data_IF_496166343152
#
_entry.id   IF_496166343152
#
_cell.length_a   1.000
_cell.length_b   1.000
_cell.length_c   1.000
_cell.angle_alpha   90.00
_cell.angle_beta   90.00
_cell.angle_gamma   90.00
#
_symmetry.space_group_name_H-M   'P 1'
#
loop_
_entity.id
_entity.type
_entity.pdbx_description
1 polymer ?
#
# COMPACT_ATOMS: atom_id res chain seq x y z
N UNK A 1 11.03 3.49 -8.79
CA UNK A 1 11.59 4.46 -9.28
C UNK A 1 10.57 5.04 -10.62
N UNK A 2 9.64 4.53 -11.28
CA UNK A 2 9.03 5.33 -11.76
C UNK A 2 7.92 6.12 -11.24
N UNK A 3 7.23 5.47 -10.29
CA UNK A 3 6.88 5.69 -9.33
C UNK A 3 7.17 7.45 -8.79
N UNK A 4 8.52 7.18 -8.21
CA UNK A 4 9.31 8.51 -7.46
C UNK A 4 9.52 9.42 -8.91
N UNK A 5 9.76 8.99 -9.85
CA UNK A 5 9.87 9.73 -11.21
C UNK A 5 8.60 10.64 -11.40
N UNK A 6 7.82 10.03 -11.43
CA UNK A 6 6.55 10.98 -11.80
C UNK A 6 5.22 12.01 -11.12
N UNK A 7 6.13 11.00 -9.03
CA UNK A 7 5.83 11.93 -8.30
C UNK A 7 6.42 13.39 -8.16
N UNK A 8 7.79 13.32 -8.75
CA UNK A 8 8.76 14.52 -8.69
C UNK A 8 8.40 15.60 -9.69
N UNK A 9 8.08 14.75 -10.76
CA UNK A 9 7.47 15.85 -11.69
C UNK A 9 6.43 16.17 -11.50
N UNK A 10 5.38 16.21 -10.55
CA UNK A 10 4.21 16.57 -10.41
C UNK A 10 4.05 18.50 -9.90
N UNK A 11 3.56 19.26 -10.53
CA UNK A 11 3.69 20.48 -10.37
C UNK A 11 3.60 20.86 -8.68
N UNK A 12 2.65 20.11 -7.80
CA UNK A 12 2.06 20.88 -6.79
C UNK A 12 2.90 19.59 -5.54
N UNK A 13 4.00 18.94 -6.27
CA UNK A 13 4.40 17.78 -5.33
C UNK A 13 5.78 18.81 -4.14
N UNK A 14 5.02 19.39 -2.77
CA UNK A 14 6.34 20.29 -2.77
C UNK A 14 7.46 19.37 -1.66
N UNK A 15 8.39 19.84 -1.19
CA UNK A 15 9.36 19.46 -0.40
C UNK A 15 9.04 18.10 0.58
N UNK A 16 8.01 18.97 1.18
CA UNK A 16 7.73 17.72 2.90
C UNK A 16 7.28 16.81 2.13
N UNK A 17 6.02 16.60 0.87
CA UNK A 17 5.39 15.26 0.22
C UNK A 17 6.68 14.39 -0.32
N UNK A 18 7.93 15.04 -1.51
CA UNK A 18 8.59 14.79 -1.84
C UNK A 18 9.90 13.97 -0.19
N UNK A 19 9.97 14.48 0.84
CA UNK A 19 10.45 13.81 1.58
C UNK A 19 9.98 12.31 2.04
N UNK A 20 8.32 12.96 2.10
CA UNK A 20 7.95 11.40 2.92
C UNK A 20 7.72 10.42 2.16
N UNK A 21 7.52 10.71 0.95
CA UNK A 21 7.37 9.92 -0.48
C UNK A 21 8.99 8.96 -0.79
N UNK A 22 9.87 9.80 -0.64
CA UNK A 22 11.69 9.13 -0.42
C UNK A 22 11.33 8.30 0.67
N UNK A 23 11.25 8.89 1.52
CA UNK A 23 10.96 7.48 2.88
C UNK A 23 10.08 6.42 2.93
N UNK A 24 9.44 6.43 2.29
CA UNK A 24 8.31 5.73 2.19
C UNK A 24 9.04 4.19 0.83
N UNK A 25 9.27 4.66 0.23
CA UNK A 25 10.17 4.19 -1.33
C UNK A 25 11.54 3.34 -0.26
N UNK A 26 12.19 4.29 0.10
CA UNK A 26 13.55 3.28 1.17
C UNK A 26 12.72 1.98 1.92
N UNK A 27 11.87 2.55 2.65
CA UNK A 27 11.68 1.54 3.63
C UNK A 27 11.07 0.69 2.92
N UNK A 28 10.23 0.75 2.01
CA UNK A 28 9.04 -0.60 1.19
C UNK A 28 10.73 -1.15 0.58
N UNK A 29 11.76 -0.79 -0.13
CA UNK A 29 13.03 -1.16 -0.72
C UNK A 29 13.97 -2.13 0.61
N UNK A 30 13.68 -1.31 1.43
CA UNK A 30 14.42 -2.19 2.75
C UNK A 30 13.75 -3.47 3.15
N UNK A 31 12.78 -3.62 3.75
CA UNK A 31 11.56 -4.44 3.99
C UNK A 31 10.97 -5.55 3.09
N UNK A 32 11.25 -5.34 1.40
CA UNK A 32 10.39 -6.20 0.69
C UNK A 32 10.55 -7.52 1.07
N UNK A 33 11.22 -8.57 1.43
CA UNK A 33 11.31 -9.66 2.02
C UNK A 33 9.62 -10.13 2.33
N UNK A 34 10.14 -8.75 3.66
CA UNK A 34 8.76 -8.97 4.95
C UNK A 34 7.73 -8.72 4.16
N UNK A 35 7.65 -7.51 4.20
CA UNK A 35 6.25 -7.33 3.25
C UNK A 35 5.57 -8.04 2.02
N UNK A 36 6.44 -8.35 1.20
CA UNK A 36 5.79 -9.47 0.50
C UNK A 36 5.58 -11.29 1.36
N UNK A 37 6.08 -11.31 2.15
CA UNK A 37 5.78 -12.45 3.04
C UNK A 37 4.29 -12.34 3.71
N UNK A 38 4.19 -10.92 4.05
CA UNK A 38 3.29 -10.54 4.62
C UNK A 38 1.43 -10.57 4.07
N UNK A 39 1.59 -10.55 2.87
CA UNK A 39 0.38 -10.16 1.75
C UNK A 39 0.60 -11.61 1.16
N UNK A 40 1.50 -12.36 0.67
CA UNK A 40 1.06 -13.52 -0.24
C UNK A 40 0.26 -14.09 0.46
N UNK A 41 0.02 -14.71 2.08
CA UNK A 41 -0.96 -15.69 2.33
C UNK A 41 -2.58 -15.11 1.84
N UNK A 42 -2.35 -13.99 1.68
CA UNK A 42 -4.10 -13.15 1.11
C UNK A 42 -4.13 -12.61 0.00
N UNK A 43 -3.70 -13.26 -1.25
CA UNK A 43 -3.45 -13.60 -2.77
C UNK A 43 -4.07 -14.79 -2.68
N UNK A 44 -4.63 -14.63 -4.30
CA UNK A 44 -5.15 -16.13 -4.43
C UNK A 44 -4.35 -16.21 -5.45
N UNK A 45 -3.47 -15.87 -5.87
CA UNK A 45 -1.99 -16.29 -7.38
C UNK A 45 -0.94 -16.10 -6.81
N UNK A 46 0.04 -16.64 -7.67
CA UNK A 46 1.58 -16.32 -7.47
C UNK A 46 1.71 -14.66 -7.84
N UNK A 47 2.72 -14.72 -6.87
CA UNK A 47 3.28 -13.09 -6.09
C UNK A 47 3.48 -12.35 -8.13
N UNK A 48 4.19 -13.50 -8.58
CA UNK A 48 4.55 -13.36 -9.84
C UNK A 48 3.92 -12.75 -10.96
N UNK A 49 2.69 -13.23 -10.50
CA UNK A 49 1.11 -13.32 -12.15
C UNK A 49 0.84 -11.97 -11.28
N UNK A 50 1.07 -10.96 -10.78
CA UNK A 50 0.51 -9.89 -10.27
C UNK A 50 1.18 -8.44 -10.84
N UNK A 51 0.06 -7.94 -11.57
CA UNK A 51 1.01 -6.54 -11.98
C UNK A 51 2.07 -5.94 -11.01
N UNK A 52 3.11 -5.05 -12.10
CA UNK A 52 3.72 -4.84 -11.23
C UNK A 52 3.36 -3.37 -10.46
N UNK A 53 2.12 -2.48 -11.08
CA UNK A 53 1.68 -1.78 -10.88
C UNK A 53 1.02 -1.69 -9.04
N UNK A 54 0.46 -3.13 -9.23
CA UNK A 54 -0.42 -3.73 -8.17
C UNK A 54 0.31 -4.70 -7.09
N UNK A 55 1.56 -4.87 -7.52
CA UNK A 55 2.43 -5.31 -6.30
C UNK A 55 2.83 -3.95 -5.84
N UNK A 56 3.49 -2.78 -6.46
CA UNK A 56 3.70 -1.68 -5.68
C UNK A 56 2.90 -1.20 -5.02
N UNK A 57 1.72 -1.58 -5.53
CA UNK A 57 0.59 -0.60 -4.72
C UNK A 57 0.73 -1.48 -3.09
N UNK A 58 0.31 -2.99 -3.25
CA UNK A 58 0.38 -3.75 -2.08
C UNK A 58 1.47 -4.09 -1.14
N UNK A 59 2.83 -3.65 -2.20
CA UNK A 59 3.91 -3.26 -1.11
C UNK A 59 3.81 -1.82 -0.19
N UNK A 60 3.75 -0.83 -1.17
CA UNK A 60 3.25 0.45 -0.31
C UNK A 60 2.37 0.09 0.47
N UNK A 61 1.24 -0.38 0.40
CA UNK A 61 -0.21 -0.23 1.72
C UNK A 61 0.43 -1.07 3.30
N UNK A 62 1.57 -2.49 2.68
CA UNK A 62 1.30 -3.19 3.42
C UNK A 62 2.42 -2.54 4.39
N UNK A 63 3.28 -1.63 3.73
CA UNK A 63 4.42 -1.13 4.40
C UNK A 63 4.03 0.21 5.47
N UNK A 64 3.19 0.79 4.92
CA UNK A 64 2.01 1.99 5.85
C UNK A 64 1.43 1.19 7.17
N UNK A 65 0.40 0.04 6.74
CA UNK A 65 -0.04 -0.91 7.83
C UNK A 65 0.82 -1.24 8.63
N UNK A 66 2.13 -1.72 8.33
CA UNK A 66 3.06 -2.16 9.57
C UNK A 66 3.90 -1.25 9.91
N UNK A 67 3.90 0.14 9.57
CA UNK A 67 5.55 1.05 10.10
C UNK A 67 4.50 2.53 10.54
N UNK A 68 3.58 2.71 9.97
CA UNK A 68 2.76 4.06 10.54
C UNK A 68 1.55 3.91 11.08
N UNK A 69 1.42 4.81 11.51
CA UNK A 69 -0.08 5.31 12.57
C UNK A 69 -1.01 5.98 11.94
N UNK A 70 -0.93 5.97 10.38
CA UNK A 70 -2.09 6.19 9.61
C UNK A 70 -2.96 5.63 9.74
N UNK A 71 -4.43 5.85 10.29
CA UNK A 71 -5.35 4.87 10.67
C UNK A 71 -5.29 3.95 8.80
N UNK A 72 -5.60 2.90 9.51
CA UNK A 72 -5.94 1.47 7.97
C UNK A 72 -7.22 1.82 7.15
N UNK A 73 -8.04 2.65 7.33
CA UNK A 73 -9.27 3.11 6.31
C UNK A 73 -8.49 4.39 5.06
N UNK A 74 -7.41 4.91 5.72
CA UNK A 74 -6.70 5.93 4.83
C UNK A 74 -5.64 4.78 4.20
N UNK A 75 -5.00 4.20 4.66
CA UNK A 75 -3.80 3.47 4.20
C UNK A 75 -4.83 2.94 2.88
N UNK A 76 -5.58 2.38 2.87
CA UNK A 76 -6.59 1.62 1.63
C UNK A 76 -7.24 2.19 1.21
N UNK A 77 -7.97 3.28 1.55
CA UNK A 77 -8.58 4.14 0.41
C UNK A 77 -7.27 4.91 -0.72
N UNK A 78 -6.13 5.41 -0.10
CA UNK A 78 -4.89 5.87 -0.88
C UNK A 78 -4.63 4.61 -1.98
N UNK A 79 -4.47 3.61 -1.66
CA UNK A 79 -3.61 2.40 -2.63
C UNK A 79 -4.95 2.36 -3.53
N UNK A 80 -6.36 2.24 -3.22
CA UNK A 80 -7.57 2.17 -4.11
C UNK A 80 -7.18 3.57 -4.78
N UNK A 81 -7.07 4.46 -4.34
CA UNK A 81 -7.15 5.46 -5.06
C UNK A 81 -5.77 5.19 -6.11
N UNK A 82 -4.64 5.14 -6.00
CA UNK A 82 -3.56 4.62 -6.74
C UNK A 82 -3.74 3.84 -7.72
N UNK A 83 -4.60 2.47 -7.24
CA UNK A 83 -4.76 1.85 -8.08
C UNK A 83 -6.00 1.88 -9.05
N UNK A 84 -6.74 2.85 -8.85
CA UNK A 84 -7.96 3.44 -9.93
C UNK A 84 -6.84 4.34 -10.66
N UNK A 85 -5.79 5.32 -10.35
CA UNK A 85 -5.19 5.83 -11.34
C UNK A 85 -4.35 5.20 -12.41
N UNK A 86 -3.48 4.29 -11.98
CA UNK A 86 -2.60 3.51 -12.29
C UNK A 86 -2.45 2.02 -13.50
N UNK A 87 -3.78 1.29 -12.43
CA UNK A 87 -4.25 -0.22 -12.96
C UNK A 87 -5.22 -0.21 -14.08
N UNK A 88 -5.81 -1.24 -14.23
CA UNK A 88 -6.94 -1.39 -14.88
C UNK A 88 -8.04 -1.35 -13.96
N UNK A 89 -9.63 -1.42 -15.02
CA UNK A 89 -10.26 -1.29 -14.03
C UNK A 89 -10.75 -1.93 -13.25
N UNK A 90 -10.15 -3.16 -12.59
CA UNK A 90 -10.84 -4.01 -11.41
C UNK A 90 -9.51 -4.07 -10.74
N UNK A 91 -8.35 -3.59 -11.18
CA UNK A 91 -7.33 -4.12 -10.16
C UNK A 91 -7.99 -3.01 -8.68
N UNK A 92 -8.38 -2.14 -8.39
CA UNK A 92 -8.24 -1.49 -7.12
C UNK A 92 -8.97 -2.30 -6.20
N UNK A 93 -10.03 -3.03 -7.00
CA UNK A 93 -10.53 -4.05 -5.92
C UNK A 93 -9.96 -5.24 -5.31
N UNK A 94 -9.03 -5.47 -6.14
CA UNK A 94 -8.44 -6.81 -5.75
C UNK A 94 -7.39 -6.10 -4.84
N UNK A 95 -6.62 -5.06 -4.73
CA UNK A 95 -6.14 -4.40 -3.97
C UNK A 95 -6.72 -3.89 -2.73
N UNK A 96 -7.65 -3.27 -2.75
CA UNK A 96 -8.56 -3.03 -1.53
C UNK A 96 -8.82 -4.40 -0.83
N UNK A 97 -9.52 -5.82 -1.34
CA UNK A 97 -9.46 -7.16 -1.03
C UNK A 97 -8.07 -7.56 0.25
N UNK A 98 -7.23 -7.32 -0.65
CA UNK A 98 -6.10 -8.02 -0.05
C UNK A 98 -5.42 -7.37 1.36
N UNK A 99 -5.05 -6.07 0.80
CA UNK A 99 -4.83 -4.79 1.72
C UNK A 99 -5.99 -4.99 3.17
N UNK A 100 -7.10 -5.09 3.08
CA UNK A 100 -8.70 -5.25 4.23
C UNK A 100 -8.30 -6.73 4.89
N UNK A 101 -7.80 -8.00 4.26
CA UNK A 101 -7.63 -9.03 4.84
C UNK A 101 -6.14 -8.70 5.68
N UNK A 102 -5.37 -8.16 5.63
CA UNK A 102 -4.18 -8.05 6.06
C UNK A 102 -4.61 -6.71 7.59
N UNK A 103 -5.65 -6.18 7.29
CA UNK A 103 -5.84 -5.05 8.99
C UNK A 103 -5.92 -6.03 9.96
N UNK A 104 -6.65 -7.09 10.00
CA UNK A 104 -6.62 -7.61 11.56
C UNK A 104 -5.59 -8.38 12.05
N UNK A 105 -4.42 -8.50 11.91
CA UNK A 105 -3.06 -8.96 12.09
C UNK A 105 -2.05 -8.10 11.97
N UNK A 106 -1.82 -6.95 11.56
CA UNK A 106 -1.06 -5.43 11.16
C UNK A 106 -1.55 -4.20 12.21
N UNK A 107 -3.20 -4.63 12.29
CA UNK A 107 -3.63 -3.45 13.06
C UNK A 107 -5.10 -3.67 13.83
N UNK A 108 -4.71 -4.77 14.91
CA UNK A 108 -5.49 -5.29 15.93
C UNK A 108 -6.32 -4.30 16.45
N UNK A 109 -5.47 -3.71 16.99
CA UNK A 109 -6.22 -2.06 18.04
C UNK A 109 -7.39 -1.39 17.19
N UNK A 110 -7.50 -1.09 15.78
CA UNK A 110 -8.25 -0.40 15.18
C UNK A 110 -9.30 -1.28 14.86
N UNK A 111 -9.47 -2.56 14.69
CA UNK A 111 -10.11 -3.46 14.20
C UNK A 111 -11.48 -3.58 15.33
N UNK A 112 -10.74 -4.00 16.55
CA UNK A 112 -11.20 -3.93 18.07
C UNK A 112 -11.96 -2.50 18.39
N UNK A 113 -11.25 -1.43 18.12
CA UNK A 113 -12.32 0.02 18.50
C UNK A 113 -13.39 -0.05 17.63
N UNK A 114 -13.28 -0.12 16.26
CA UNK A 114 -14.05 -0.24 15.02
C UNK A 114 -14.98 -0.89 15.20
N UNK A 115 -14.83 -2.14 16.32
CA UNK A 115 -15.93 -2.75 16.65
C UNK A 115 -17.13 -2.34 17.25
N UNK A 116 -16.20 -1.45 18.34
CA UNK A 116 -16.96 -0.89 19.70
C UNK A 116 -17.72 0.14 19.71
N UNK A 117 -17.20 0.60 18.61
CA UNK A 117 -17.60 2.03 18.07
C UNK A 117 -18.93 2.12 17.26
#
# INVERSE_FOLDING_TARGET
EAIDAAALEAEDFDKADQAFYRELLHGVAEEFPSLEASYAPHIDREVTSLSPIERAILLIGTYELKNTTTPYRVVINEAVELAKSFGGSDGFKYVNGVLDKMVPELRPYEVVKGKNA
#
